data_IF_136909638685
#
_entry.id   IF_136909638685
#
_cell.length_a   1.000
_cell.length_b   1.000
_cell.length_c   1.000
_cell.angle_alpha   90.00
_cell.angle_beta   90.00
_cell.angle_gamma   90.00
#
_symmetry.space_group_name_H-M   'P 1'
#
loop_
_entity.id
_entity.type
_entity.pdbx_description
1 polymer ?
#
# COMPACT_ATOMS: atom_id res chain seq x y z
N UNK A 1 28.12 29.04 -16.37
CA UNK A 1 26.53 28.95 -15.48
C UNK A 1 26.66 27.52 -15.68
N UNK A 2 26.62 27.04 -14.82
CA UNK A 2 26.21 25.52 -15.05
C UNK A 2 24.76 25.50 -14.40
N UNK A 3 24.13 24.47 -15.71
CA UNK A 3 22.35 24.01 -15.62
C UNK A 3 22.88 22.88 -14.15
N UNK A 4 22.40 23.39 -13.33
CA UNK A 4 21.33 22.08 -12.34
C UNK A 4 20.27 21.23 -12.87
N UNK A 5 20.49 20.12 -13.41
CA UNK A 5 19.17 19.40 -13.95
C UNK A 5 18.57 18.53 -13.18
N UNK A 6 17.38 18.83 -12.53
CA UNK A 6 16.86 18.44 -11.54
C UNK A 6 15.69 17.25 -12.03
N UNK A 7 16.04 16.29 -11.79
CA UNK A 7 14.89 14.89 -12.34
C UNK A 7 13.94 14.57 -11.38
N UNK A 8 13.22 14.93 -11.58
CA UNK A 8 11.94 14.67 -11.08
C UNK A 8 11.25 12.70 -11.57
N UNK A 9 11.25 11.52 -10.88
CA UNK A 9 10.82 11.03 -11.32
C UNK A 9 9.31 10.66 -10.13
N UNK A 10 7.98 10.56 -10.97
CA UNK A 10 7.25 10.88 -10.89
C UNK A 10 5.77 9.83 -11.34
N UNK A 11 5.52 8.87 -9.71
CA UNK A 11 5.00 7.71 -10.32
C UNK A 11 3.25 7.62 -10.31
N UNK A 12 2.80 7.41 -10.70
CA UNK A 12 1.31 6.77 -10.76
C UNK A 12 0.43 5.75 -10.39
N UNK A 13 -0.83 6.43 -10.19
CA UNK A 13 -1.67 4.78 -9.45
C UNK A 13 -1.88 4.01 -10.55
N UNK A 14 -2.07 2.75 -10.81
CA UNK A 14 -2.32 2.09 -11.67
C UNK A 14 -3.69 0.93 -10.95
N UNK A 15 -4.22 1.64 -9.60
CA UNK A 15 -5.28 1.53 -9.54
C UNK A 15 -6.55 1.74 -10.75
N UNK A 16 -7.48 0.75 -11.04
CA UNK A 16 -8.52 0.70 -12.44
C UNK A 16 -9.93 0.49 -11.12
N UNK A 17 -10.80 1.10 -11.48
CA UNK A 17 -11.91 1.31 -10.99
C UNK A 17 -13.00 0.49 -11.71
N UNK A 18 -13.89 0.11 -11.41
CA UNK A 18 -15.11 -0.88 -12.00
C UNK A 18 -15.11 -0.58 -13.15
N UNK A 19 -15.10 0.63 -13.83
CA UNK A 19 -15.11 1.07 -15.10
C UNK A 19 -14.08 0.85 -15.81
N UNK A 20 -13.39 0.84 -15.57
CA UNK A 20 -11.75 0.23 -15.73
C UNK A 20 -10.87 1.70 -15.78
N UNK A 21 -11.37 2.81 -15.63
CA UNK A 21 -10.56 3.76 -15.35
C UNK A 21 -9.32 3.79 -14.77
N UNK A 22 -8.18 4.55 -15.36
CA UNK A 22 -7.07 3.91 -14.24
C UNK A 22 -7.22 5.62 -13.28
N UNK A 23 -6.89 5.64 -12.15
CA UNK A 23 -6.89 6.49 -10.79
C UNK A 23 -5.67 7.74 -11.52
N UNK A 24 -6.24 9.00 -11.26
CA UNK A 24 -5.25 10.33 -11.75
C UNK A 24 -4.56 10.89 -11.37
N UNK A 25 -4.46 9.67 -9.94
CA UNK A 25 -3.37 10.48 -8.81
C UNK A 25 -1.51 9.74 -9.62
N UNK A 26 -1.10 11.11 -9.31
CA UNK A 26 0.33 11.16 -9.49
C UNK A 26 1.23 11.76 -8.23
N UNK A 27 1.83 11.56 -8.19
CA UNK A 27 3.01 11.93 -7.16
C UNK A 27 4.48 10.97 -6.92
N UNK A 28 5.60 11.49 -5.44
CA UNK A 28 6.42 10.72 -5.67
C UNK A 28 6.25 9.50 -4.85
N UNK A 29 7.16 8.89 -4.62
CA UNK A 29 7.39 6.72 -4.31
C UNK A 29 6.87 7.28 -2.61
N UNK A 30 7.10 8.63 -2.07
CA UNK A 30 6.76 8.85 -0.51
C UNK A 30 4.86 8.75 -0.81
N UNK A 31 4.21 9.06 -1.63
CA UNK A 31 2.48 9.43 -2.04
C UNK A 31 1.88 8.03 -2.69
N UNK A 32 3.14 7.41 -3.82
CA UNK A 32 2.84 6.31 -4.54
C UNK A 32 3.33 5.08 -3.94
N UNK A 33 2.53 4.10 -3.35
CA UNK A 33 2.95 2.89 -2.48
C UNK A 33 3.09 1.83 -3.35
N UNK A 34 3.92 0.69 -3.59
CA UNK A 34 3.68 -0.36 -4.12
C UNK A 34 3.14 -1.43 -3.49
N UNK A 35 2.46 -2.37 -4.10
CA UNK A 35 1.52 -3.39 -3.88
C UNK A 35 2.47 -4.68 -3.51
N UNK A 36 2.69 -4.69 -2.16
CA UNK A 36 3.65 -6.24 -1.57
C UNK A 36 3.81 -7.21 -2.47
N UNK A 37 2.53 -7.57 -2.60
CA UNK A 37 2.16 -8.58 -3.74
C UNK A 37 2.35 -8.51 -5.06
N UNK A 38 1.29 -7.95 -5.57
CA UNK A 38 1.44 -7.77 -6.82
C UNK A 38 2.32 -6.57 -7.68
N UNK A 39 2.78 -6.16 -6.95
CA UNK A 39 3.72 -5.04 -7.91
C UNK A 39 3.21 -3.25 -8.36
N UNK A 40 1.59 -3.77 -7.93
CA UNK A 40 1.28 -2.36 -8.44
C UNK A 40 1.10 -1.13 -7.69
N UNK A 41 1.26 0.24 -8.55
CA UNK A 41 1.58 1.28 -7.91
C UNK A 41 0.11 1.68 -7.44
N UNK A 42 0.16 2.19 -5.91
CA UNK A 42 -1.33 2.94 -5.13
C UNK A 42 -1.11 4.10 -4.76
N UNK A 43 -2.13 5.18 -4.99
CA UNK A 43 -1.97 6.04 -4.16
C UNK A 43 -2.91 5.60 -2.43
N UNK A 44 -2.48 6.86 -1.79
CA UNK A 44 -3.14 7.05 -0.39
C UNK A 44 -4.43 5.99 -0.09
N UNK A 45 -5.40 6.65 -1.66
CA UNK A 45 -6.90 5.99 -1.42
C UNK A 45 -6.82 4.46 -1.46
N UNK A 46 -5.84 3.96 -2.51
CA UNK A 46 -6.12 2.44 -2.46
C UNK A 46 -5.03 1.64 -2.34
N UNK A 47 -4.56 2.30 -1.54
CA UNK A 47 -3.69 0.95 -0.61
C UNK A 47 -4.42 0.86 0.93
N UNK A 48 -4.52 -0.36 0.80
CA UNK A 48 -4.37 -0.31 3.07
C UNK A 48 -3.18 -0.79 3.65
N UNK A 49 -3.19 -0.03 4.51
CA UNK A 49 -1.48 -0.13 5.59
C UNK A 49 -2.07 -1.37 6.56
N UNK A 50 -1.17 -2.49 6.15
CA UNK A 50 -0.95 -3.66 7.31
C UNK A 50 0.25 -3.93 7.99
N UNK A 51 -0.11 -3.69 9.17
CA UNK A 51 1.26 -3.88 10.28
C UNK A 51 1.11 -5.29 10.91
N UNK A 52 2.26 -5.78 10.64
CA UNK A 52 2.10 -7.18 11.10
C UNK A 52 3.55 -7.06 12.58
N UNK A 53 3.34 -7.16 13.94
CA UNK A 53 4.22 -7.03 14.72
C UNK A 53 4.86 -8.41 15.14
N UNK A 54 5.71 -8.96 15.66
CA UNK A 54 5.89 -10.43 16.12
C UNK A 54 6.72 -9.78 17.42
N UNK A 55 6.47 -9.96 18.60
CA UNK A 55 6.66 -10.28 20.26
C UNK A 55 6.87 -8.54 20.55
N UNK A 56 6.11 -7.21 19.76
CA UNK A 56 6.33 -6.36 20.76
C UNK A 56 7.97 -5.59 20.30
N UNK A 57 8.44 -6.23 19.36
CA UNK A 57 9.90 -6.16 18.35
C UNK A 57 10.17 -5.01 17.60
N UNK A 58 9.51 -6.20 16.46
CA UNK A 58 9.44 -5.20 15.42
C UNK A 58 8.18 -5.19 14.27
N UNK A 59 7.69 -3.79 13.55
CA UNK A 59 6.54 -4.04 13.03
C UNK A 59 7.18 -3.50 11.49
N UNK A 60 6.48 -4.30 10.85
CA UNK A 60 6.36 -4.74 9.63
C UNK A 60 5.47 -3.90 8.79
N UNK A 61 5.61 -3.09 8.09
CA UNK A 61 4.17 -2.13 7.78
C UNK A 61 4.49 -2.19 5.61
N UNK A 62 3.29 -3.29 5.87
CA UNK A 62 3.05 -3.49 4.11
C UNK A 62 1.65 -2.47 3.41
N UNK A 63 1.97 -2.54 2.37
CA UNK A 63 0.95 -1.70 1.09
C UNK A 63 0.44 -2.88 0.55
N UNK A 64 -0.85 -2.71 0.42
CA UNK A 64 -1.45 -3.54 -0.30
C UNK A 64 -2.70 -2.93 -1.16
N UNK A 65 -2.75 -3.95 -2.50
CA UNK A 65 -4.33 -3.43 -2.96
C UNK A 65 -5.78 -3.78 -2.21
N UNK A 66 -6.59 -3.57 -2.02
CA UNK A 66 -7.85 -4.21 -1.81
C UNK A 66 -8.27 -5.90 -1.82
N UNK A 67 -7.74 -6.57 -2.47
CA UNK A 67 -8.16 -7.64 -3.40
C UNK A 67 -6.76 -8.11 -2.25
N UNK A 68 -5.78 -7.87 -2.41
CA UNK A 68 -4.27 -8.13 -2.01
C UNK A 68 -4.28 -8.66 -0.56
N UNK A 69 -4.74 -7.57 0.39
CA UNK A 69 -5.06 -6.53 1.66
C UNK A 69 -6.22 -8.16 2.33
N UNK A 70 -6.93 -8.52 1.63
CA UNK A 70 -7.86 -9.44 1.98
C UNK A 70 -7.63 -10.80 2.35
N UNK A 71 -6.54 -11.23 0.95
CA UNK A 71 -5.70 -12.63 1.11
C UNK A 71 -4.37 -12.68 2.35
N UNK A 72 -4.18 -11.38 2.38
CA UNK A 72 -3.13 -11.24 3.21
C UNK A 72 -3.39 -11.84 4.60
N UNK A 73 -4.79 -11.03 4.90
CA UNK A 73 -5.49 -11.13 6.47
C UNK A 73 -5.82 -12.68 6.41
N UNK A 74 -6.17 -12.90 5.42
CA UNK A 74 -7.20 -14.61 5.33
C UNK A 74 -5.99 -15.65 5.62
N UNK A 75 -4.88 -15.32 5.25
CA UNK A 75 -3.39 -16.19 4.99
C UNK A 75 -3.41 -16.14 6.54
N UNK A 76 -2.95 -15.17 7.50
CA UNK A 76 -2.53 -14.77 8.47
C UNK A 76 -3.28 -15.50 9.73
N UNK A 77 -4.79 -15.41 9.48
CA UNK A 77 -5.33 -16.71 9.94
C UNK A 77 -5.60 -17.56 10.34
N UNK A 78 -5.55 -17.72 8.50
CA UNK A 78 -5.55 -19.21 8.23
C UNK A 78 -3.89 -20.15 9.09
N UNK A 79 -2.71 -19.54 9.07
CA UNK A 79 -1.46 -19.83 9.58
C UNK A 79 -0.99 -19.64 11.29
N UNK A 80 -2.10 -18.70 11.38
CA UNK A 80 -1.33 -18.44 13.17
C UNK A 80 -3.08 -18.46 13.72
N UNK A 81 -4.20 -18.67 13.47
CA UNK A 81 -4.94 -18.70 13.85
C UNK A 81 -5.44 -17.16 14.10
N UNK A 82 -6.54 -16.92 15.30
CA UNK A 82 -7.07 -15.65 15.32
C UNK A 82 -6.57 -14.79 15.55
N UNK A 83 -5.64 -13.86 14.53
CA UNK A 83 -4.54 -13.07 14.79
C UNK A 83 -5.84 -11.48 14.51
N UNK A 84 -5.77 -10.86 15.60
CA UNK A 84 -7.27 -10.00 16.07
C UNK A 84 -6.21 -8.68 15.54
N UNK A 85 -6.80 -7.70 14.18
CA UNK A 85 -6.14 -6.89 13.51
C UNK A 85 -5.78 -5.59 15.00
N UNK A 86 -4.89 -5.27 15.24
CA UNK A 86 -5.01 -4.08 15.70
C UNK A 86 -5.29 -2.89 14.92
N UNK A 87 -6.84 -2.25 15.91
CA UNK A 87 -7.34 -0.98 14.77
C UNK A 87 -5.86 -0.08 14.97
N UNK A 88 -5.07 0.37 14.49
CA UNK A 88 -4.18 1.33 14.26
C UNK A 88 -3.91 1.83 13.00
N UNK A 89 -4.73 1.23 11.79
CA UNK A 89 -4.90 1.59 10.42
C UNK A 89 -6.11 2.71 10.17
N UNK A 90 -5.72 3.98 10.56
CA UNK A 90 -6.90 4.51 9.97
C UNK A 90 -7.37 4.61 9.06
N UNK A 91 -8.83 4.68 8.77
CA UNK A 91 -9.31 5.47 7.50
C UNK A 91 -9.05 6.79 7.48
N UNK A 92 -8.27 7.27 6.63
CA UNK A 92 -7.72 8.65 6.27
C UNK A 92 -9.41 9.01 5.29
N UNK A 93 -10.08 9.52 6.69
CA UNK A 93 -11.50 10.39 5.69
C UNK A 93 -11.24 11.22 4.95
#
# INVERSE_FOLDING_TARGET
MSKRTVKIELYHCDYKDKDGQRCDIEGERSQIKECALCGTDLCSRHYQILSVSNNNMRYLTYFFCEAHSEEFINTLISTFGDTSPIEGGGMAK
#
